data_IF_585920547446
#
_entry.id   IF_585920547446
#
_cell.length_a   1.000
_cell.length_b   1.000
_cell.length_c   1.000
_cell.angle_alpha   90.00
_cell.angle_beta   90.00
_cell.angle_gamma   90.00
#
_symmetry.space_group_name_H-M   'P 1'
#
loop_
_entity.id
_entity.type
_entity.pdbx_description
1 polymer ?
#
# COMPACT_ATOMS: atom_id res chain seq x y z
N UNK A 1 15.61 -15.74 25.20
CA UNK A 1 17.02 -17.28 25.43
C UNK A 1 16.28 -18.30 26.16
N UNK A 2 15.72 -19.53 25.79
CA UNK A 2 14.88 -20.38 26.78
C UNK A 2 16.29 -21.62 26.75
N UNK A 3 16.99 -22.18 27.35
CA UNK A 3 18.22 -23.30 27.66
C UNK A 3 17.10 -24.29 27.49
N UNK A 4 17.06 -25.73 26.21
CA UNK A 4 16.27 -26.18 26.97
C UNK A 4 17.63 -27.30 26.49
N UNK A 5 18.18 -27.98 28.25
CA UNK A 5 18.87 -29.05 28.19
C UNK A 5 18.11 -30.01 28.37
N UNK A 6 18.67 -31.31 26.86
CA UNK A 6 18.61 -32.24 27.05
C UNK A 6 19.48 -33.26 26.59
N UNK A 7 20.26 -33.94 27.22
CA UNK A 7 21.93 -34.64 27.41
C UNK A 7 21.67 -35.89 26.40
N UNK A 8 21.59 -35.97 25.38
CA UNK A 8 21.80 -36.98 24.19
C UNK A 8 23.21 -37.17 23.32
N UNK A 9 23.84 -38.29 24.18
CA UNK A 9 25.27 -38.69 23.17
C UNK A 9 26.37 -37.93 22.58
N UNK A 10 27.39 -38.17 23.15
CA UNK A 10 28.88 -37.14 23.03
C UNK A 10 29.05 -37.37 21.65
N UNK A 11 28.81 -36.35 20.41
CA UNK A 11 29.49 -36.03 19.72
C UNK A 11 29.68 -34.55 20.24
N UNK A 12 30.88 -34.22 20.64
CA UNK A 12 31.38 -32.61 20.81
C UNK A 12 31.14 -32.03 19.76
N UNK A 13 30.15 -31.54 18.96
CA UNK A 13 30.08 -30.58 18.12
C UNK A 13 30.71 -29.63 18.44
N UNK A 14 31.17 -29.09 17.64
CA UNK A 14 32.40 -28.00 17.35
C UNK A 14 31.41 -26.86 18.27
N UNK A 15 31.79 -25.55 18.84
CA UNK A 15 30.95 -24.81 19.10
C UNK A 15 30.79 -23.33 17.62
N UNK A 16 32.14 -24.06 17.59
CA UNK A 16 32.28 -22.75 15.98
C UNK A 16 31.83 -23.46 14.77
N UNK A 17 31.82 -24.95 14.43
CA UNK A 17 30.86 -25.54 13.54
C UNK A 17 29.30 -25.32 13.61
N UNK A 18 28.62 -25.29 15.19
CA UNK A 18 27.67 -24.97 15.62
C UNK A 18 27.12 -23.61 15.22
N UNK A 19 28.24 -22.52 15.56
CA UNK A 19 27.58 -21.00 15.29
C UNK A 19 27.63 -20.80 13.54
N UNK A 20 28.68 -21.29 12.32
CA UNK A 20 29.05 -21.23 11.27
C UNK A 20 27.85 -22.01 10.89
N UNK A 21 27.00 -23.38 11.34
CA UNK A 21 25.96 -23.55 10.74
C UNK A 21 24.66 -22.45 10.82
N UNK A 22 24.36 -22.17 11.98
CA UNK A 22 23.10 -21.50 12.71
C UNK A 22 23.53 -19.70 11.48
N UNK A 23 25.06 -19.44 11.61
CA UNK A 23 25.08 -18.12 10.91
C UNK A 23 24.69 -18.76 8.91
N UNK A 24 24.93 -19.92 8.58
CA UNK A 24 24.78 -19.92 7.70
C UNK A 24 23.25 -20.08 7.05
N UNK A 25 22.19 -20.67 8.46
CA UNK A 25 21.03 -20.62 8.35
C UNK A 25 20.00 -19.82 8.16
N UNK A 26 20.14 -18.49 9.08
CA UNK A 26 20.23 -17.57 8.99
C UNK A 26 19.89 -16.71 7.88
N UNK A 27 21.04 -16.69 7.16
CA UNK A 27 21.48 -15.36 6.10
C UNK A 27 20.76 -16.39 4.88
N UNK A 28 20.39 -17.50 4.93
CA UNK A 28 20.11 -18.71 3.69
C UNK A 28 18.33 -18.27 4.31
N UNK A 29 17.50 -18.18 5.01
CA UNK A 29 16.43 -17.76 5.00
C UNK A 29 15.77 -16.76 4.02
N UNK A 30 16.68 -15.60 4.12
CA UNK A 30 16.53 -14.62 2.60
C UNK A 30 16.38 -13.35 3.29
N UNK A 31 15.39 -12.41 2.77
CA UNK A 31 15.70 -11.32 3.56
C UNK A 31 14.10 -10.87 3.85
N UNK A 32 13.56 -10.05 4.69
CA UNK A 32 12.31 -9.42 5.10
C UNK A 32 12.41 -8.19 5.35
N UNK A 33 10.91 -8.31 5.65
CA UNK A 33 11.00 -6.33 6.15
C UNK A 33 10.47 -6.88 7.65
N UNK A 34 11.15 -5.52 8.79
CA UNK A 34 10.58 -5.78 9.82
C UNK A 34 9.55 -4.83 10.27
N UNK A 35 9.13 -4.56 11.51
CA UNK A 35 8.40 -2.88 11.87
C UNK A 35 8.96 -1.72 10.66
N UNK A 36 7.49 -1.33 9.98
CA UNK A 36 7.63 0.11 9.34
C UNK A 36 8.28 1.02 9.90
N UNK A 37 9.78 1.85 9.54
CA UNK A 37 10.59 2.94 9.70
C UNK A 37 9.56 3.86 10.61
N UNK A 38 8.69 4.53 9.78
CA UNK A 38 8.01 5.54 10.17
C UNK A 38 6.86 5.01 11.66
N UNK A 39 6.63 4.20 11.97
CA UNK A 39 6.69 3.82 13.35
C UNK A 39 7.19 3.22 14.42
N UNK A 40 8.48 3.40 13.48
CA UNK A 40 9.54 3.04 14.76
C UNK A 40 9.88 4.71 15.80
N UNK A 41 10.03 5.78 14.43
CA UNK A 41 10.23 6.66 14.48
C UNK A 41 8.72 7.53 15.37
N UNK A 42 7.84 7.22 15.38
CA UNK A 42 6.62 7.41 15.99
C UNK A 42 7.06 7.11 17.49
N UNK A 43 6.92 6.15 17.48
CA UNK A 43 7.17 5.14 19.15
C UNK A 43 8.97 6.38 19.91
N UNK A 44 9.64 6.18 19.09
CA UNK A 44 10.32 7.51 19.93
C UNK A 44 10.54 8.67 19.89
N UNK A 45 9.57 8.97 18.99
CA UNK A 45 8.93 10.53 19.40
C UNK A 45 7.98 10.60 20.15
N UNK A 46 6.82 9.52 20.28
CA UNK A 46 6.22 9.64 21.57
C UNK A 46 6.95 9.42 22.93
N UNK A 47 8.02 8.62 22.76
CA UNK A 47 9.08 8.10 24.01
C UNK A 47 9.44 9.33 24.80
N UNK A 48 9.86 10.60 23.90
CA UNK A 48 10.40 11.79 24.37
C UNK A 48 9.23 12.81 24.47
N UNK A 49 8.20 12.85 24.26
CA UNK A 49 7.08 13.54 24.80
C UNK A 49 6.64 14.75 23.81
N UNK A 50 7.46 14.47 22.43
CA UNK A 50 7.39 14.83 20.86
C UNK A 50 6.27 14.51 20.33
N UNK A 51 5.51 14.08 20.68
CA UNK A 51 3.89 14.17 20.28
C UNK A 51 3.24 15.30 19.97
N UNK A 52 3.55 16.18 19.96
CA UNK A 52 3.11 17.82 19.62
C UNK A 52 1.70 18.09 18.59
N UNK A 53 2.15 16.80 17.35
CA UNK A 53 1.20 16.73 16.05
C UNK A 53 0.63 15.38 15.67
N UNK A 54 -0.23 15.49 14.92
CA UNK A 54 -1.02 14.32 14.89
C UNK A 54 -0.33 14.09 13.61
N UNK A 55 0.18 14.71 12.60
CA UNK A 55 0.97 14.35 11.21
C UNK A 55 2.20 13.10 12.03
N UNK A 56 2.84 12.88 12.92
CA UNK A 56 3.56 12.15 13.13
C UNK A 56 3.14 10.70 13.13
N UNK A 57 1.94 10.64 13.72
CA UNK A 57 1.41 9.41 13.73
C UNK A 57 0.70 8.87 12.76
N UNK A 58 -0.52 9.88 11.82
CA UNK A 58 -0.37 9.75 10.66
C UNK A 58 0.89 9.44 9.58
N UNK A 59 1.70 9.72 9.30
CA UNK A 59 2.46 9.33 8.82
C UNK A 59 3.21 7.84 9.33
N UNK A 60 3.48 7.57 10.94
CA UNK A 60 3.64 6.04 10.98
C UNK A 60 2.06 5.32 10.05
N UNK A 61 1.28 5.81 10.13
CA UNK A 61 -0.30 4.61 10.04
C UNK A 61 0.39 4.38 8.23
N UNK A 62 0.65 5.70 7.92
CA UNK A 62 1.13 5.69 6.11
C UNK A 62 2.08 4.57 6.12
N UNK A 63 2.83 4.71 6.73
CA UNK A 63 4.41 3.74 6.54
C UNK A 63 4.28 2.37 7.18
N UNK A 64 2.87 2.08 7.75
CA UNK A 64 2.26 0.71 8.13
C UNK A 64 1.73 0.39 6.74
N UNK A 65 0.88 0.93 5.93
CA UNK A 65 -0.05 1.47 4.75
C UNK A 65 0.73 0.68 3.66
N UNK A 66 1.92 1.35 3.66
CA UNK A 66 3.24 1.51 2.61
C UNK A 66 3.75 -0.09 2.50
N UNK A 67 3.56 -0.33 3.74
CA UNK A 67 4.16 -1.90 3.58
C UNK A 67 3.39 -2.68 3.43
N UNK A 68 1.92 -3.34 3.74
CA UNK A 68 0.96 -4.04 3.47
C UNK A 68 0.29 -3.84 1.70
N UNK A 69 0.80 -2.21 1.30
CA UNK A 69 -0.18 -2.26 -0.10
C UNK A 69 1.28 -2.70 -1.22
N UNK A 70 2.45 -3.06 -0.61
CA UNK A 70 3.22 -3.70 -1.31
C UNK A 70 3.60 -5.00 -1.07
N UNK A 71 2.86 -5.13 -0.38
CA UNK A 71 2.83 -7.09 -0.06
C UNK A 71 4.25 -7.40 0.64
N UNK A 72 4.74 -6.31 1.37
CA UNK A 72 5.86 -6.42 2.38
C UNK A 72 5.51 -7.14 3.62
N UNK A 73 4.23 -6.89 4.29
CA UNK A 73 4.00 -7.44 5.23
C UNK A 73 2.81 -8.38 5.61
N UNK A 74 2.98 -9.38 6.27
CA UNK A 74 1.14 -10.34 6.01
C UNK A 74 0.32 -9.87 6.67
N UNK A 75 -1.06 -9.96 6.94
CA UNK A 75 -2.11 -9.95 6.89
C UNK A 75 -1.53 -9.94 8.99
N UNK A 76 -1.64 -10.76 9.59
CA UNK A 76 -1.40 -10.92 11.07
C UNK A 76 -0.56 -9.97 11.04
N UNK A 77 0.50 -9.65 10.89
CA UNK A 77 1.33 -8.42 11.25
C UNK A 77 1.06 -6.89 11.10
N UNK A 78 0.03 -6.95 10.04
CA UNK A 78 -0.64 -5.64 9.81
C UNK A 78 -1.77 -5.46 10.42
N UNK A 79 -2.74 -5.97 10.73
CA UNK A 79 -3.60 -6.25 12.11
C UNK A 79 -2.85 -5.96 13.49
N UNK A 80 -1.83 -6.42 14.15
CA UNK A 80 -1.13 -6.48 15.14
C UNK A 80 -0.54 -5.01 15.10
N UNK A 81 -0.01 -4.37 13.92
CA UNK A 81 0.43 -2.63 13.75
C UNK A 81 -1.03 -1.88 13.81
N UNK A 82 -1.84 -2.35 12.78
CA UNK A 82 -3.39 -1.50 12.86
C UNK A 82 -3.29 -1.65 14.72
N UNK A 83 -3.95 -2.68 15.36
CA UNK A 83 -4.12 -2.67 16.99
C UNK A 83 -3.49 -1.42 17.74
N UNK A 84 -1.89 -1.71 17.35
CA UNK A 84 -0.81 -0.69 17.94
C UNK A 84 -1.16 0.55 17.54
N UNK A 85 -1.26 1.13 16.30
CA UNK A 85 -1.41 2.53 15.93
C UNK A 85 -3.32 3.28 17.03
N UNK A 86 -4.40 1.80 16.83
CA UNK A 86 -5.41 2.26 17.19
C UNK A 86 -5.23 2.93 18.77
N UNK A 87 -4.78 2.28 19.68
CA UNK A 87 -4.05 2.26 20.65
C UNK A 87 -3.36 3.75 21.34
N UNK A 88 -2.68 4.40 20.03
CA UNK A 88 -1.94 5.62 20.06
C UNK A 88 -3.26 6.57 19.57
N UNK A 89 -4.27 6.35 18.57
CA UNK A 89 -5.16 7.16 18.38
C UNK A 89 -6.06 7.42 19.43
N UNK A 90 -6.51 6.10 20.02
CA UNK A 90 -7.19 5.92 21.28
C UNK A 90 -6.51 6.94 22.80
N UNK A 91 -5.12 6.79 22.79
CA UNK A 91 -4.77 7.04 24.04
C UNK A 91 -4.51 9.02 23.97
N UNK A 92 -4.73 9.52 22.49
CA UNK A 92 -3.88 10.55 22.22
C UNK A 92 -5.11 11.70 23.01
N UNK A 93 -4.55 12.59 23.62
CA UNK A 93 -6.06 13.59 24.46
C UNK A 93 -6.29 14.57 23.29
N UNK A 94 -6.06 15.11 22.07
CA UNK A 94 -6.26 15.53 20.71
C UNK A 94 -7.36 14.96 19.93
N UNK A 95 -6.99 13.51 20.33
CA UNK A 95 -8.14 12.66 18.86
C UNK A 95 -9.71 12.69 20.22
N UNK A 96 -9.29 12.59 21.70
CA UNK A 96 -10.18 12.50 22.77
C UNK A 96 -10.85 13.86 23.36
N UNK A 97 -9.84 15.35 22.68
CA UNK A 97 -10.93 16.22 23.20
C UNK A 97 -11.70 17.12 22.04
N UNK A 98 -13.12 16.54 22.27
CA UNK A 98 -14.02 17.06 21.78
C UNK A 98 -14.49 18.18 21.19
N UNK A 99 -14.84 18.63 20.24
CA UNK A 99 -15.29 19.84 19.52
C UNK A 99 -14.80 21.47 19.80
N UNK A 100 -13.70 21.78 19.46
CA UNK A 100 -13.48 23.44 19.25
C UNK A 100 -14.48 23.92 18.37
N UNK A 101 -16.13 24.51 19.31
CA UNK A 101 -16.69 25.52 18.76
C UNK A 101 -16.12 26.89 18.60
N UNK A 102 -16.14 27.36 17.26
CA UNK A 102 -15.80 28.69 17.24
C UNK A 102 -16.75 29.70 17.03
N UNK A 103 -17.07 30.24 17.88
CA UNK A 103 -17.84 31.40 18.14
C UNK A 103 -18.02 32.49 16.93
N UNK A 104 -19.04 32.56 16.03
CA UNK A 104 -18.64 33.69 15.05
C UNK A 104 -19.09 35.34 15.74
N UNK A 105 -18.55 36.12 14.70
CA UNK A 105 -18.63 37.18 15.87
C UNK A 105 -20.35 37.76 15.98
N UNK A 106 -21.48 36.97 15.00
CA UNK A 106 -22.85 36.87 15.74
C UNK A 106 -23.15 36.03 16.77
N UNK A 107 -22.08 35.26 17.77
CA UNK A 107 -22.33 34.42 18.51
C UNK A 107 -22.87 33.17 18.44
N UNK A 108 -22.93 33.24 16.76
CA UNK A 108 -23.02 30.93 16.33
C UNK A 108 -21.91 30.78 16.85
N UNK A 109 -21.92 29.58 17.34
CA UNK A 109 -21.49 28.68 17.40
C UNK A 109 -21.07 27.70 16.43
N UNK A 110 -20.27 27.89 15.90
CA UNK A 110 -19.76 26.72 14.82
C UNK A 110 -18.53 25.57 14.80
N UNK A 111 -18.75 24.54 14.38
CA UNK A 111 -17.69 23.85 15.01
C UNK A 111 -16.66 23.81 14.08
N UNK A 112 -15.64 23.83 14.58
CA UNK A 112 -13.81 24.11 13.97
C UNK A 112 -13.91 23.03 12.93
N UNK A 113 -13.45 22.98 11.71
CA UNK A 113 -13.29 22.08 10.63
C UNK A 113 -12.36 21.18 11.78
N UNK A 114 -12.50 19.58 11.65
CA UNK A 114 -11.56 18.62 12.13
C UNK A 114 -10.56 18.30 11.50
N UNK A 115 -9.57 19.57 11.30
CA UNK A 115 -8.04 19.46 10.31
C UNK A 115 -7.22 18.90 10.77
N UNK A 116 -7.18 17.69 12.03
CA UNK A 116 -5.88 17.02 12.13
C UNK A 116 -6.90 15.62 13.15
N UNK A 117 -8.29 15.32 13.08
CA UNK A 117 -8.42 14.38 13.69
C UNK A 117 -8.08 12.94 13.00
N UNK A 118 -7.83 11.87 13.20
CA UNK A 118 -7.75 10.62 12.56
C UNK A 118 -8.87 9.31 13.31
N UNK A 119 -9.53 9.26 12.44
CA UNK A 119 -10.12 8.27 12.66
C UNK A 119 -9.91 6.79 11.74
N UNK A 120 -10.66 5.67 12.79
CA UNK A 120 -10.10 4.42 12.50
C UNK A 120 -11.73 4.17 11.56
N UNK A 121 -11.55 3.70 9.84
CA UNK A 121 -12.52 3.06 9.33
C UNK A 121 -11.82 1.80 8.88
N UNK A 122 -13.05 1.35 8.92
CA UNK A 122 -13.09 -0.19 8.09
C UNK A 122 -13.43 -0.12 6.56
N UNK A 123 -11.93 0.10 5.46
CA UNK A 123 -12.37 -0.10 4.11
C UNK A 123 -12.07 -0.83 3.26
N UNK A 124 -12.57 -1.36 2.19
CA UNK A 124 -12.04 -1.98 1.19
C UNK A 124 -11.12 -1.83 0.58
N UNK A 125 -10.66 -3.20 0.33
CA UNK A 125 -9.44 -3.50 -0.28
C UNK A 125 -9.27 -3.58 -1.62
N UNK A 126 -9.49 -2.16 -2.15
CA UNK A 126 -9.68 -1.07 -3.24
C UNK A 126 -9.01 -0.01 -4.05
N UNK A 127 -7.97 -0.15 -5.27
CA UNK A 127 -7.42 1.24 -5.48
C UNK A 127 -7.65 2.23 -6.00
N UNK A 128 -7.11 3.49 -5.12
CA UNK A 128 -7.54 4.40 -5.96
C UNK A 128 -9.02 4.67 -6.17
N UNK A 129 -9.94 4.32 -4.78
CA UNK A 129 -11.48 4.55 -4.62
C UNK A 129 -11.41 5.82 -4.54
N UNK A 130 -11.01 7.10 -3.91
CA UNK A 130 -10.94 8.46 -4.00
C UNK A 130 -10.96 9.35 -5.81
N UNK A 131 -10.44 8.26 -6.78
CA UNK A 131 -10.00 8.96 -7.70
C UNK A 131 -10.61 7.97 -8.92
N UNK A 132 -11.16 6.69 -8.73
CA UNK A 132 -12.00 5.80 -9.92
C UNK A 132 -13.05 6.61 -9.82
N UNK A 133 -14.16 5.61 -10.65
CA UNK A 133 -15.02 5.30 -10.74
C UNK A 133 -14.79 4.11 -9.76
N UNK A 134 -16.13 3.20 -9.14
CA UNK A 134 -16.13 2.31 -8.22
C UNK A 134 -15.49 1.10 -9.58
N UNK A 135 -16.41 0.54 -10.30
CA UNK A 135 -16.14 -0.07 -11.58
C UNK A 135 -14.66 -0.40 -11.62
N UNK A 136 -13.84 0.69 -11.84
CA UNK A 136 -12.65 0.59 -12.52
C UNK A 136 -11.64 0.32 -11.01
N UNK A 137 -11.92 0.84 -9.90
CA UNK A 137 -11.26 0.91 -8.47
C UNK A 137 -11.58 -0.75 -8.27
N UNK A 138 -12.66 -1.97 -8.46
CA UNK A 138 -13.07 -3.16 -8.48
C UNK A 138 -12.18 -3.76 -9.55
N UNK A 139 -12.52 -3.11 -10.90
CA UNK A 139 -11.22 -4.03 -11.89
C UNK A 139 -9.81 -4.11 -11.47
N UNK A 140 -9.32 -3.19 -10.72
CA UNK A 140 -7.98 -2.61 -10.77
C UNK A 140 -7.67 -3.59 -9.30
N UNK A 141 -8.36 -3.71 -8.37
CA UNK A 141 -8.13 -4.27 -7.41
C UNK A 141 -7.49 -5.72 -7.93
N UNK A 142 -6.05 -6.03 -7.26
CA UNK A 142 -5.62 -7.64 -7.58
C UNK A 142 -6.41 -8.50 -6.65
N UNK A 143 -7.45 -8.29 -5.78
CA UNK A 143 -7.76 -9.45 -4.94
C UNK A 143 -9.17 -9.71 -5.82
N UNK A 144 -9.87 -8.65 -6.39
CA UNK A 144 -11.07 -8.81 -7.27
C UNK A 144 -10.92 -9.66 -8.61
N UNK A 145 -9.38 -8.67 -9.00
CA UNK A 145 -9.46 -9.84 -10.67
C UNK A 145 -8.82 -10.71 -10.50
N UNK A 146 -8.42 -11.30 -9.76
CA UNK A 146 -8.04 -12.74 -9.77
C UNK A 146 -9.33 -13.83 -9.58
N UNK A 147 -10.03 -13.55 -8.75
CA UNK A 147 -11.19 -13.96 -8.39
C UNK A 147 -12.38 -13.83 -9.52
N UNK A 148 -12.31 -13.10 -10.22
CA UNK A 148 -12.92 -12.80 -11.26
C UNK A 148 -12.48 -12.74 -12.54
N UNK A 149 -11.29 -13.11 -12.79
CA UNK A 149 -10.15 -13.62 -14.15
C UNK A 149 -10.83 -12.14 -15.12
N UNK A 150 -10.44 -10.93 -14.23
CA UNK A 150 -11.50 -9.64 -15.30
C UNK A 150 -10.63 -9.53 -16.21
N UNK A 151 -9.32 -10.04 -16.56
CA UNK A 151 -7.95 -9.88 -17.35
C UNK A 151 -8.90 -10.59 -18.86
N UNK A 152 -9.91 -11.40 -18.38
CA UNK A 152 -10.71 -12.13 -19.85
C UNK A 152 -11.86 -10.81 -20.40
N UNK A 153 -12.27 -10.81 -20.95
CA UNK A 153 -13.80 -10.53 -21.35
C UNK A 153 -15.03 -11.07 -20.70
N UNK A 154 -14.92 -12.79 -20.04
CA UNK A 154 -15.82 -13.11 -19.41
C UNK A 154 -15.70 -12.78 -18.25
N UNK A 155 -14.95 -12.47 -17.39
CA UNK A 155 -14.37 -11.65 -16.41
C UNK A 155 -14.75 -10.56 -16.07
N UNK A 156 -14.52 -9.96 -17.06
CA UNK A 156 -14.95 -8.07 -16.87
C UNK A 156 -16.24 -7.94 -16.79
N UNK A 157 -17.18 -8.94 -18.00
CA UNK A 157 -18.13 -8.73 -17.81
C UNK A 157 -19.63 -9.13 -16.65
N UNK A 158 -18.36 -10.15 -15.77
CA UNK A 158 -19.60 -10.64 -14.79
C UNK A 158 -19.18 -9.54 -13.13
N UNK A 159 -18.62 -8.32 -13.26
CA UNK A 159 -18.76 -7.46 -12.60
C UNK A 159 -19.72 -6.96 -12.28
N UNK A 160 -20.33 -6.18 -13.59
CA UNK A 160 -21.49 -5.71 -13.67
C UNK A 160 -22.73 -6.02 -12.68
N UNK A 161 -23.22 -7.71 -13.30
CA UNK A 161 -23.67 -8.07 -12.28
C UNK A 161 -23.70 -8.39 -11.08
N UNK A 162 -22.18 -8.47 -10.27
CA UNK A 162 -22.12 -8.74 -9.06
C UNK A 162 -22.18 -7.02 -8.24
N UNK A 163 -21.75 -6.08 -9.06
CA UNK A 163 -22.44 -4.74 -8.51
C UNK A 163 -23.59 -4.47 -8.61
N UNK A 164 -24.03 -4.87 -9.77
CA UNK A 164 -26.10 -4.71 -9.66
C UNK A 164 -26.29 -5.57 -7.72
N UNK A 165 -25.61 -6.89 -8.27
CA UNK A 165 -26.93 -7.69 -7.05
C UNK A 165 -26.21 -7.03 -5.44
N UNK A 166 -25.02 -5.88 -5.49
CA UNK A 166 -24.37 -5.48 -4.17
C UNK A 166 -25.49 -3.92 -3.68
N UNK A 167 -26.45 -3.80 -4.79
CA UNK A 167 -27.51 -2.99 -5.20
C UNK A 167 -26.95 -1.36 -5.26
N UNK A 168 -26.13 -1.36 -6.14
CA UNK A 168 -25.45 -0.30 -6.75
C UNK A 168 -26.24 -0.02 -8.41
N UNK A 169 -26.70 1.08 -8.72
CA UNK A 169 -27.26 1.10 -10.29
C UNK A 169 -25.76 1.50 -11.48
N UNK A 170 -25.89 0.82 -11.59
CA UNK A 170 -25.21 0.59 -13.27
C UNK A 170 -24.43 1.90 -13.64
N UNK A 171 -25.44 3.06 -13.78
CA UNK A 171 -24.70 3.97 -14.43
C UNK A 171 -23.90 5.14 -13.11
N UNK A 172 -24.24 4.55 -11.67
CA UNK A 172 -23.76 5.19 -10.80
C UNK A 172 -22.21 4.60 -10.67
N UNK A 173 -22.23 3.58 -10.39
CA UNK A 173 -20.37 2.55 -10.63
C UNK A 173 -19.60 2.76 -11.83
N UNK A 174 -19.93 3.59 -12.92
CA UNK A 174 -19.77 4.34 -13.53
C UNK A 174 -19.08 5.45 -13.77
N UNK A 175 -19.89 6.45 -12.99
CA UNK A 175 -19.55 8.28 -12.25
C UNK A 175 -18.61 8.11 -11.26
N UNK A 176 -18.06 9.49 -10.95
CA UNK A 176 -17.17 9.76 -10.06
C UNK A 176 -17.83 8.75 -8.89
N UNK A 177 -17.52 8.20 -7.74
CA UNK A 177 -17.48 7.44 -6.94
C UNK A 177 -17.68 9.14 -5.42
N UNK A 178 -19.02 9.26 -5.36
CA UNK A 178 -18.97 10.90 -4.83
C UNK A 178 -18.74 10.53 -3.18
N UNK A 179 -19.27 9.43 -2.50
CA UNK A 179 -18.92 8.78 -1.38
C UNK A 179 -17.07 9.03 -0.48
N UNK A 180 -16.33 8.73 -1.63
CA UNK A 180 -15.32 8.49 -1.20
C UNK A 180 -14.11 10.03 -1.53
N UNK A 181 -14.88 11.08 -1.17
CA UNK A 181 -14.03 12.28 -1.02
C UNK A 181 -13.03 12.06 -0.27
N UNK A 182 -12.70 11.56 0.80
CA UNK A 182 -11.56 11.30 1.51
C UNK A 182 -9.96 10.85 0.98
N UNK A 183 -9.57 11.83 0.98
CA UNK A 183 -7.76 11.26 0.61
C UNK A 183 -7.53 10.24 1.67
N UNK A 184 -7.74 8.72 1.54
CA UNK A 184 -7.51 7.36 1.82
C UNK A 184 -5.98 7.31 1.74
N UNK A 185 -5.42 6.43 3.06
CA UNK A 185 -3.88 6.14 3.17
C UNK A 185 -3.37 5.44 1.91
N UNK A 186 -4.27 4.41 1.49
CA UNK A 186 -3.55 3.56 0.44
C UNK A 186 -3.29 4.78 -0.83
N UNK A 187 -4.49 5.37 -1.32
CA UNK A 187 -4.48 6.28 -2.37
C UNK A 187 -3.09 7.35 -2.57
N UNK A 188 -2.96 8.21 -1.18
CA UNK A 188 -1.52 8.81 -0.71
C UNK A 188 -0.24 7.95 -1.38
N UNK A 189 -0.06 6.71 -0.57
CA UNK A 189 0.72 5.77 -1.02
C UNK A 189 1.00 5.60 -2.46
N UNK A 190 -0.38 5.40 -3.08
CA UNK A 190 0.07 5.03 -4.67
C UNK A 190 0.62 6.31 -5.52
N UNK A 191 -0.15 7.31 -4.49
CA UNK A 191 0.28 8.97 -4.99
C UNK A 191 1.67 9.08 -5.19
N UNK A 192 1.97 8.98 -3.87
CA UNK A 192 3.33 9.26 -3.78
C UNK A 192 4.37 8.56 -4.19
N UNK A 193 4.24 6.64 -4.19
CA UNK A 193 5.16 5.90 -4.93
C UNK A 193 5.44 6.59 -6.21
N UNK A 194 3.81 6.94 -7.03
CA UNK A 194 4.39 7.10 -8.85
C UNK A 194 4.99 8.14 -9.07
N UNK A 195 4.65 9.39 -7.90
CA UNK A 195 5.73 10.60 -7.68
C UNK A 195 7.00 10.06 -7.80
N UNK A 196 6.92 9.40 -6.99
CA UNK A 196 9.13 8.90 -6.77
C UNK A 196 9.43 8.32 -8.01
N UNK A 197 8.90 7.57 -8.65
CA UNK A 197 8.82 6.57 -9.95
C UNK A 197 9.44 7.63 -11.39
N UNK A 198 8.20 8.46 -11.38
CA UNK A 198 7.92 9.27 -12.13
C UNK A 198 9.42 9.70 -12.96
N UNK A 199 10.66 9.07 -13.22
CA UNK A 199 11.97 10.40 -13.13
C UNK A 199 12.55 9.84 -14.61
N UNK A 200 11.75 8.73 -15.38
CA UNK A 200 11.87 8.13 -16.53
C UNK A 200 11.36 9.27 -17.57
N UNK A 201 11.47 10.67 -17.80
CA UNK A 201 11.75 11.27 -18.87
C UNK A 201 13.39 12.02 -19.19
N UNK A 202 13.56 11.96 -20.26
CA UNK A 202 15.19 11.82 -20.67
C UNK A 202 15.64 12.84 -20.61
N UNK A 203 15.44 13.77 -19.52
CA UNK A 203 15.43 15.07 -18.63
C UNK A 203 16.36 15.15 -18.00
N UNK A 204 17.40 14.20 -17.51
CA UNK A 204 18.36 13.92 -16.81
C UNK A 204 17.99 14.28 -15.06
N UNK A 205 16.46 14.01 -14.76
CA UNK A 205 16.79 14.85 -13.69
C UNK A 205 16.88 13.60 -13.01
N UNK A 206 17.46 13.97 -12.06
CA UNK A 206 18.20 13.45 -10.96
C UNK A 206 17.26 12.97 -9.80
N UNK A 207 17.17 11.14 -9.39
CA UNK A 207 16.50 10.78 -8.54
C UNK A 207 16.35 11.27 -7.41
N UNK A 208 17.20 12.05 -6.71
CA UNK A 208 17.30 12.99 -5.43
C UNK A 208 16.24 14.26 -6.09
N UNK A 209 15.87 14.74 -6.86
CA UNK A 209 14.75 15.79 -7.00
C UNK A 209 13.70 15.19 -7.20
N UNK A 210 13.14 14.12 -7.45
CA UNK A 210 12.32 13.20 -7.45
C UNK A 210 12.09 12.81 -6.22
N UNK A 211 12.80 12.67 -5.14
CA UNK A 211 12.67 12.45 -3.82
C UNK A 211 12.05 13.52 -3.20
N UNK A 212 12.75 14.89 -3.55
CA UNK A 212 11.90 15.96 -2.79
C UNK A 212 10.52 16.48 -3.49
N UNK A 213 10.37 15.61 -4.42
CA UNK A 213 8.98 16.23 -5.43
C UNK A 213 7.59 15.31 -4.70
N UNK A 214 8.32 13.85 -4.37
CA UNK A 214 7.12 13.01 -3.46
C UNK A 214 7.39 13.53 -1.74
N UNK A 215 8.24 14.06 -1.12
CA UNK A 215 8.25 14.56 0.23
C UNK A 215 7.31 15.28 0.18
N UNK A 216 7.15 16.39 -0.60
CA UNK A 216 6.53 17.90 -0.62
C UNK A 216 4.55 17.95 0.11
N UNK A 217 4.24 16.09 -0.54
CA UNK A 217 2.77 15.85 -0.61
C UNK A 217 2.19 15.44 0.77
N UNK A 218 3.22 15.08 1.44
CA UNK A 218 3.15 14.46 2.62
C UNK A 218 2.78 15.73 4.21
N UNK A 219 3.26 16.83 3.57
CA UNK A 219 3.21 17.47 4.35
C UNK A 219 1.37 18.45 4.39
N UNK A 220 0.67 17.58 4.08
CA UNK A 220 -0.90 18.45 3.93
C UNK A 220 -1.08 19.47 3.20
N UNK A 221 0.00 20.48 3.06
CA UNK A 221 -0.04 21.67 2.21
C UNK A 221 -0.25 21.39 0.64
N UNK A 222 0.42 20.90 0.07
CA UNK A 222 0.43 20.78 -1.58
C UNK A 222 -0.55 19.77 -1.79
N UNK A 223 -1.87 19.57 -1.65
CA UNK A 223 -2.87 18.40 -2.14
C UNK A 223 -2.83 18.69 -4.21
N UNK A 224 -2.52 19.64 -4.21
CA UNK A 224 -2.45 19.37 -6.26
C UNK A 224 -1.44 18.66 -6.58
N UNK A 225 0.00 18.62 -5.90
CA UNK A 225 0.62 17.82 -6.49
C UNK A 225 0.31 16.30 -5.73
N UNK A 226 -0.14 15.84 -4.61
CA UNK A 226 -0.68 14.67 -4.39
C UNK A 226 -2.16 14.24 -5.53
N UNK A 227 -2.62 15.20 -5.87
CA UNK A 227 -3.63 14.85 -6.74
C UNK A 227 -2.89 14.41 -8.12
N UNK A 228 -1.58 14.94 -8.64
CA UNK A 228 -1.22 14.82 -10.05
C UNK A 228 -0.43 13.60 -9.74
N UNK A 229 0.30 13.04 -8.72
CA UNK A 229 0.68 11.89 -7.98
C UNK A 229 -0.21 10.78 -8.38
N UNK A 230 -1.03 10.90 -7.46
CA UNK A 230 -2.64 9.77 -7.91
C UNK A 230 -2.75 9.67 -9.30
N UNK A 231 -3.51 10.58 -9.94
CA UNK A 231 -3.11 10.29 -11.52
C UNK A 231 -2.21 10.14 -12.27
N UNK A 232 -0.73 10.01 -11.81
CA UNK A 232 0.33 8.85 -12.61
C UNK A 232 -0.01 7.82 -12.22
N UNK A 233 0.21 7.60 -10.71
CA UNK A 233 -0.58 6.02 -10.36
C UNK A 233 -1.76 5.31 -11.04
N UNK A 234 -2.86 6.22 -11.64
CA UNK A 234 -3.69 5.25 -12.21
C UNK A 234 -3.14 5.01 -13.51
N UNK A 235 -2.32 6.02 -14.15
CA UNK A 235 -2.09 5.77 -15.75
C UNK A 235 -0.20 4.44 -15.71
N UNK A 236 0.17 4.05 -14.36
CA UNK A 236 0.99 3.08 -14.15
C UNK A 236 -0.05 1.69 -14.06
N UNK A 237 -0.80 2.08 -13.82
CA UNK A 237 -1.88 1.16 -13.08
C UNK A 237 -2.68 0.45 -14.93
N UNK A 238 -3.22 1.15 -15.75
CA UNK A 238 -3.67 1.09 -16.69
C UNK A 238 -2.48 0.09 -17.51
N UNK A 239 -1.37 0.40 -17.52
CA UNK A 239 -0.41 0.27 -18.26
C UNK A 239 -0.21 -1.66 -17.71
N UNK A 240 -0.15 -1.50 -16.13
CA UNK A 240 -0.30 -3.02 -15.55
C UNK A 240 -0.78 -3.79 -16.55
N UNK A 241 -2.46 -3.26 -15.89
CA UNK A 241 -3.60 -4.42 -16.50
C UNK A 241 -3.62 -4.75 -18.47
N UNK A 242 -3.23 -3.54 -18.82
CA UNK A 242 -2.81 -3.80 -20.70
C UNK A 242 -2.05 -5.04 -20.88
N UNK A 243 -1.18 -5.17 -20.17
CA UNK A 243 -0.15 -6.11 -20.26
C UNK A 243 -0.58 -7.61 -19.19
N UNK A 244 -1.34 -7.47 -18.28
CA UNK A 244 -1.79 -8.50 -17.66
C UNK A 244 -2.16 -9.96 -18.11
N UNK A 245 -3.05 -9.56 -19.18
CA UNK A 245 -3.74 -10.56 -20.16
C UNK A 245 -2.89 -11.02 -21.27
N UNK A 246 -2.30 -10.06 -21.73
CA UNK A 246 -1.16 -10.83 -22.27
C UNK A 246 -0.22 -11.88 -22.04
N UNK A 247 0.65 -11.28 -20.69
CA UNK A 247 1.45 -12.00 -19.80
C UNK A 247 1.24 -13.35 -18.85
N UNK A 248 -0.05 -13.62 -18.82
CA UNK A 248 -0.57 -14.68 -17.82
C UNK A 248 -0.25 -15.59 -19.09
N UNK A 249 -0.83 -15.52 -20.09
CA UNK A 249 -0.53 -16.28 -21.78
C UNK A 249 1.00 -16.90 -21.81
N UNK A 250 1.70 -15.68 -21.54
CA UNK A 250 3.15 -16.61 -22.20
C UNK A 250 3.90 -16.64 -21.03
N UNK A 251 3.46 -16.76 -19.64
CA UNK A 251 3.93 -17.54 -18.42
C UNK A 251 4.69 -18.71 -18.99
N UNK A 252 5.93 -19.31 -18.88
CA UNK A 252 6.52 -20.20 -19.05
C UNK A 252 7.25 -21.16 -17.40
N UNK A 253 6.93 -21.94 -17.37
CA UNK A 253 7.11 -22.79 -16.20
C UNK A 253 8.65 -23.82 -16.63
N UNK A 254 9.86 -23.70 -15.36
CA UNK A 254 10.62 -24.79 -15.68
C UNK A 254 10.03 -25.32 -14.16
N UNK A 255 11.32 -26.70 -14.21
CA UNK A 255 11.38 -27.04 -12.66
C UNK A 255 11.16 -26.55 -11.25
N UNK A 256 11.92 -25.61 -11.27
CA UNK A 256 12.20 -24.50 -10.19
C UNK A 256 11.19 -23.06 -9.88
N UNK A 257 10.93 -22.65 -10.87
CA UNK A 257 10.66 -21.19 -10.97
C UNK A 257 9.63 -21.16 -12.30
N UNK A 258 8.86 -20.16 -11.96
CA UNK A 258 7.94 -19.84 -13.50
C UNK A 258 8.90 -18.12 -13.57
N UNK A 259 8.42 -18.06 -15.24
CA UNK A 259 9.04 -16.86 -15.85
C UNK A 259 8.22 -16.28 -16.93
N UNK A 260 8.36 -15.04 -17.08
CA UNK A 260 7.62 -14.50 -18.06
C UNK A 260 8.67 -13.23 -19.12
N UNK A 261 8.60 -12.89 -20.10
CA UNK A 261 9.46 -12.01 -20.41
C UNK A 261 8.52 -11.00 -21.14
N UNK A 262 8.63 -9.82 -21.15
CA UNK A 262 8.13 -8.50 -21.42
C UNK A 262 8.62 -8.28 -22.76
N UNK A 263 7.84 -8.03 -23.67
CA UNK A 263 7.97 -7.22 -25.04
C UNK A 263 8.23 -5.62 -24.68
N UNK A 264 9.10 -5.22 -25.46
CA UNK A 264 9.44 -3.81 -25.64
C UNK A 264 8.15 -3.30 -26.33
N UNK A 265 7.18 -2.47 -25.53
CA UNK A 265 5.87 -1.59 -25.87
C UNK A 265 6.35 -0.22 -25.47
N UNK A 266 6.04 0.43 -25.81
CA UNK A 266 5.97 2.36 -25.14
C UNK A 266 5.44 2.10 -23.70
N UNK A 267 4.40 1.05 -23.59
CA UNK A 267 4.05 0.85 -22.38
C UNK A 267 5.13 0.41 -20.87
N UNK A 268 6.00 -0.83 -21.77
CA UNK A 268 6.67 -1.02 -20.96
C UNK A 268 7.38 0.04 -20.70
N UNK A 269 7.70 0.89 -20.57
CA UNK A 269 8.91 1.94 -19.91
C UNK A 269 8.25 2.20 -18.06
N UNK A 270 6.96 2.34 -18.33
CA UNK A 270 6.49 2.49 -16.85
C UNK A 270 6.63 1.21 -15.88
N UNK A 271 6.33 -0.27 -16.69
CA UNK A 271 7.00 -1.42 -15.72
C UNK A 271 8.38 -1.17 -16.05
N UNK A 272 9.18 -0.77 -16.11
CA UNK A 272 10.57 -0.50 -15.90
C UNK A 272 11.16 0.07 -14.46
N UNK A 273 10.08 0.54 -13.91
CA UNK A 273 9.78 1.30 -12.32
C UNK A 273 9.79 -0.01 -11.60
N UNK A 274 10.58 -0.25 -9.77
CA UNK A 274 10.96 -1.41 -9.51
C UNK A 274 9.60 -1.74 -8.78
N UNK A 275 8.49 -0.85 -8.01
CA UNK A 275 7.55 -0.84 -7.40
C UNK A 275 6.20 -1.31 -8.35
N UNK A 276 6.26 -0.69 -9.35
CA UNK A 276 5.28 -1.08 -10.70
C UNK A 276 5.65 -2.52 -11.23
N UNK A 277 6.80 -2.87 -11.72
CA UNK A 277 6.93 -4.20 -11.56
C UNK A 277 6.92 -5.23 -10.95
N UNK A 278 7.11 -4.92 -9.63
CA UNK A 278 6.56 -5.92 -8.61
C UNK A 278 5.14 -5.80 -8.47
N UNK A 279 4.39 -4.81 -8.57
CA UNK A 279 3.20 -4.88 -8.70
C UNK A 279 2.54 -6.09 -9.20
N UNK A 280 2.93 -5.65 -10.48
CA UNK A 280 2.35 -6.68 -11.89
C UNK A 280 2.74 -8.06 -11.58
N UNK A 281 4.11 -8.38 -10.88
CA UNK A 281 4.85 -9.85 -10.56
C UNK A 281 4.06 -10.23 -9.46
N UNK A 282 3.54 -9.46 -8.69
CA UNK A 282 2.43 -10.00 -7.42
C UNK A 282 0.94 -10.63 -8.23
N UNK A 283 0.56 -10.14 -8.67
CA UNK A 283 -0.96 -10.03 -9.15
C UNK A 283 -0.68 -11.59 -10.72
N UNK A 284 0.64 -11.58 -11.12
CA UNK A 284 0.82 -12.90 -12.06
C UNK A 284 0.89 -13.58 -10.70
N UNK A 285 1.64 -13.85 -9.83
CA UNK A 285 1.78 -14.93 -8.99
C UNK A 285 -0.19 -15.56 -8.71
N UNK A 286 -0.90 -14.65 -8.02
CA UNK A 286 -2.18 -14.46 -7.80
C UNK A 286 -2.31 -15.00 -9.07
N UNK A 287 -2.69 -14.62 -9.97
CA UNK A 287 -3.46 -15.07 -11.00
C UNK A 287 -3.57 -16.53 -11.79
N UNK A 288 -2.03 -17.02 -11.13
CA UNK A 288 -1.27 -18.27 -11.74
C UNK A 288 -1.92 -18.90 -10.40
N UNK A 289 -2.07 -18.75 -9.63
CA UNK A 289 -2.77 -19.67 -8.27
C UNK A 289 -4.14 -20.20 -8.14
N UNK A 290 -4.90 -18.92 -8.77
CA UNK A 290 -6.58 -19.21 -9.31
C UNK A 290 -6.31 -20.38 -10.18
N UNK A 291 -5.73 -20.11 -11.34
CA UNK A 291 -5.85 -20.98 -12.53
C UNK A 291 -6.19 -21.98 -12.37
#
# INVERSE_FOLDING_TARGET
MRRVGGEEDGVVVDDEELFRRWKWEYYHMGSFHGKPSGCLMHDSSYSLGKDTNNELLCLACLSLTDQFVHQRLTDERYQDGVTEQEQHINSSPRNLKALTTVTLKDGTLIRAPESTRIACQDEPRLMLVGQWNLFESMLYSSYIATKLKTWTHKGEKKLMPVLARMGFATVDCQGKFQYMTLELEPDVVYGVTALLESSVNSDGSSTSKQFGVAYDPLSLKNLDKLRSGMQQAIAVQNVILSQESAAITKVRSERKFRWVKLEDSMDAKLLGYPQALTRFCYFLMDAMREK
#
